data_IF_875523079997
#
_entry.id   IF_875523079997
#
_cell.length_a   1.000
_cell.length_b   1.000
_cell.length_c   1.000
_cell.angle_alpha   90.00
_cell.angle_beta   90.00
_cell.angle_gamma   90.00
#
_symmetry.space_group_name_H-M   'P 1'
#
loop_
_entity.id
_entity.type
_entity.pdbx_description
1 polymer ?
#
# COMPACT_ATOMS: atom_id res chain seq x y z
N UNK A 1 12.66 33.41 -3.38
CA UNK A 1 13.14 32.76 -2.76
C UNK A 1 12.23 31.36 -1.79
N UNK A 2 11.27 31.67 -1.29
CA UNK A 2 10.26 30.44 -0.83
C UNK A 2 9.70 29.76 -2.46
N UNK A 3 9.71 30.30 -2.99
CA UNK A 3 8.84 29.37 -4.88
C UNK A 3 10.45 28.76 -5.01
N UNK A 4 11.45 28.90 -4.73
CA UNK A 4 12.94 28.20 -5.01
C UNK A 4 12.47 27.10 -4.25
N UNK A 5 12.62 27.18 -2.93
CA UNK A 5 12.85 26.31 -2.08
C UNK A 5 11.45 24.78 -2.10
N UNK A 6 10.31 25.61 -2.30
CA UNK A 6 9.35 24.51 -2.62
C UNK A 6 9.68 24.20 -4.04
N UNK A 7 10.06 24.55 -5.00
CA UNK A 7 10.31 23.43 -6.29
C UNK A 7 11.31 22.73 -6.08
N UNK A 8 12.00 22.88 -5.06
CA UNK A 8 13.61 21.67 -4.82
C UNK A 8 12.70 20.84 -3.94
N UNK A 9 11.91 21.33 -3.01
CA UNK A 9 11.02 20.36 -1.79
C UNK A 9 10.16 19.20 -2.51
N UNK A 10 9.65 20.17 -3.69
CA UNK A 10 8.74 19.50 -5.05
C UNK A 10 9.23 18.21 -5.67
N UNK A 11 10.76 18.46 -6.25
CA UNK A 11 11.89 18.13 -6.68
C UNK A 11 11.35 16.50 -6.14
N UNK A 12 11.44 15.39 -6.91
CA UNK A 12 11.64 14.97 -8.02
C UNK A 12 10.02 15.39 -9.04
N UNK A 13 9.06 15.88 -8.98
CA UNK A 13 7.77 16.06 -8.97
C UNK A 13 7.71 16.84 -10.03
N UNK A 14 6.11 17.08 -10.57
CA UNK A 14 6.02 17.83 -11.77
C UNK A 14 5.67 18.98 -10.40
N UNK A 15 5.50 20.60 -11.68
CA UNK A 15 4.87 21.33 -10.35
C UNK A 15 3.83 22.36 -11.84
N UNK A 16 2.55 22.65 -11.27
CA UNK A 16 1.55 23.18 -12.14
C UNK A 16 1.73 24.86 -11.60
N UNK A 17 1.20 25.45 -12.58
CA UNK A 17 1.59 26.65 -12.80
C UNK A 17 -0.02 27.60 -12.83
N UNK A 18 -0.74 28.00 -12.30
CA UNK A 18 -1.87 28.57 -12.64
C UNK A 18 -1.63 30.13 -12.96
N UNK A 19 -2.19 29.93 -14.68
CA UNK A 19 -1.03 31.26 -15.21
C UNK A 19 -2.11 33.05 -14.80
N UNK A 20 -3.45 32.29 -14.40
CA UNK A 20 -4.86 32.94 -14.46
C UNK A 20 -4.32 33.79 -13.04
N UNK A 21 -3.91 32.63 -11.92
CA UNK A 21 -4.33 33.11 -10.69
C UNK A 21 -2.47 33.83 -10.07
N UNK A 22 -1.67 33.55 -10.89
CA UNK A 22 -0.07 33.64 -10.45
C UNK A 22 0.40 32.82 -9.24
N UNK A 23 -0.24 31.38 -9.48
CA UNK A 23 -0.20 30.75 -8.30
C UNK A 23 0.92 29.29 -8.68
N UNK A 24 2.01 28.79 -8.03
CA UNK A 24 2.41 27.61 -8.34
C UNK A 24 2.06 26.54 -7.27
N UNK A 25 1.67 25.49 -7.53
CA UNK A 25 1.38 24.42 -6.89
C UNK A 25 2.05 22.87 -7.34
N UNK A 26 2.58 22.52 -6.26
CA UNK A 26 3.12 21.15 -6.56
C UNK A 26 1.53 19.72 -6.96
N UNK A 27 1.21 19.99 -8.22
CA UNK A 27 0.14 19.54 -8.43
C UNK A 27 0.15 19.26 -9.97
N UNK A 28 -0.19 17.68 -10.07
CA UNK A 28 -0.30 17.70 -11.40
C UNK A 28 -1.79 16.58 -12.09
N UNK A 29 -2.78 17.20 -13.09
CA UNK A 29 -3.21 16.45 -13.63
C UNK A 29 -3.07 15.11 -14.26
N UNK A 30 -3.42 14.32 -13.44
CA UNK A 30 -3.29 12.49 -14.57
C UNK A 30 -3.99 12.56 -15.54
N UNK A 31 -4.96 13.04 -14.96
CA UNK A 31 -6.55 13.07 -16.54
C UNK A 31 -7.01 13.61 -15.95
N UNK A 32 -8.04 14.57 -16.49
CA UNK A 32 -9.09 15.68 -16.53
C UNK A 32 -9.57 15.66 -15.59
N UNK A 33 -10.51 14.55 -15.12
CA UNK A 33 -10.56 14.42 -13.66
C UNK A 33 -9.79 13.86 -12.38
N UNK A 34 -8.85 13.80 -12.69
CA UNK A 34 -8.08 13.11 -11.76
C UNK A 34 -6.61 14.32 -11.28
N UNK A 35 -6.63 14.69 -10.23
CA UNK A 35 -5.64 16.01 -9.82
C UNK A 35 -4.89 14.89 -8.55
N UNK A 36 -3.80 14.98 -8.33
CA UNK A 36 -2.47 14.31 -7.40
C UNK A 36 -1.74 15.89 -7.61
N UNK A 37 -1.46 15.78 -6.20
CA UNK A 37 -0.96 17.28 -5.30
C UNK A 37 -0.38 16.85 -4.08
N UNK A 38 0.69 17.11 -3.59
CA UNK A 38 1.17 17.23 -2.82
C UNK A 38 0.01 17.90 -1.48
N UNK A 39 0.20 17.47 0.18
CA UNK A 39 -0.66 17.78 1.03
C UNK A 39 -0.02 18.99 1.70
N UNK A 40 -1.77 19.98 1.30
CA UNK A 40 -1.46 21.61 1.79
C UNK A 40 -0.93 21.63 3.32
N UNK A 41 -0.91 22.70 3.67
CA UNK A 41 -0.59 23.03 4.80
C UNK A 41 -1.04 24.59 5.43
N UNK A 42 -1.35 24.52 6.60
CA UNK A 42 -2.24 26.08 7.23
C UNK A 42 -0.72 26.85 8.07
N UNK A 43 -0.78 28.39 7.08
CA UNK A 43 -0.26 29.30 7.95
C UNK A 43 0.75 28.56 8.98
N UNK A 44 2.09 27.97 9.15
CA UNK A 44 2.79 27.18 9.88
C UNK A 44 4.11 28.13 8.92
N UNK A 45 5.27 27.61 10.52
CA UNK A 45 6.67 27.55 9.93
C UNK A 45 6.90 26.92 8.69
N UNK A 46 5.94 25.43 8.29
CA UNK A 46 6.25 24.69 7.24
C UNK A 46 5.77 25.44 5.52
N UNK A 47 5.17 26.30 5.82
CA UNK A 47 4.94 27.38 4.55
C UNK A 47 6.45 27.75 3.80
N UNK A 48 7.79 27.64 4.68
CA UNK A 48 8.28 27.95 4.05
C UNK A 48 8.64 26.65 2.96
N UNK A 49 8.83 25.52 2.80
CA UNK A 49 8.83 24.30 2.21
C UNK A 49 7.44 23.92 1.56
N UNK A 50 6.06 23.62 2.12
CA UNK A 50 5.11 23.52 1.31
C UNK A 50 4.26 24.64 1.20
N UNK A 51 3.49 23.89 0.27
CA UNK A 51 2.04 24.88 -0.43
C UNK A 51 1.45 25.40 0.80
N UNK A 52 0.75 26.11 0.77
CA UNK A 52 -0.48 26.59 1.67
C UNK A 52 -1.99 25.66 0.98
N UNK A 53 -2.71 25.69 2.03
CA UNK A 53 -4.22 25.27 1.65
C UNK A 53 -4.77 26.29 1.01
N UNK A 54 -5.05 27.77 1.44
CA UNK A 54 -5.24 28.52 0.53
C UNK A 54 -5.26 28.79 -0.75
N UNK A 55 -3.97 28.48 -1.00
CA UNK A 55 -3.59 28.23 -3.05
C UNK A 55 -3.99 27.20 -2.97
N UNK A 56 -3.81 26.05 -3.04
CA UNK A 56 -4.97 25.19 -3.48
C UNK A 56 -6.30 25.30 -3.63
N UNK A 57 -7.12 25.75 -2.49
CA UNK A 57 -8.68 26.04 -2.73
C UNK A 57 -8.73 27.04 -3.79
N UNK A 58 -8.04 28.55 -3.97
CA UNK A 58 -7.93 29.16 -5.24
C UNK A 58 -7.86 28.57 -6.54
N UNK A 59 -6.82 27.48 -6.37
CA UNK A 59 -6.67 26.98 -7.80
C UNK A 59 -8.37 25.91 -8.81
N UNK A 60 -8.24 25.03 -6.88
CA UNK A 60 -9.95 24.53 -6.99
C UNK A 60 -11.16 25.27 -7.69
N UNK A 61 -11.01 26.33 -6.85
CA UNK A 61 -12.77 27.02 -6.87
C UNK A 61 -12.41 28.24 -8.43
N UNK A 62 -11.48 28.50 -8.67
CA UNK A 62 -11.81 29.26 -9.69
C UNK A 62 -11.26 28.33 -11.08
N UNK A 63 -10.42 27.32 -11.28
CA UNK A 63 -10.91 26.70 -12.38
C UNK A 63 -12.36 25.44 -12.33
N UNK A 64 -12.40 24.85 -11.03
CA UNK A 64 -13.33 23.91 -10.97
C UNK A 64 -14.72 24.16 -10.34
N UNK A 65 -14.38 25.13 -9.50
CA UNK A 65 -15.99 26.05 -8.89
C UNK A 65 -16.49 24.74 -7.85
N UNK A 66 -17.84 24.39 -8.01
CA UNK A 66 -18.20 23.24 -7.10
C UNK A 66 -17.94 21.76 -7.19
N UNK A 67 -17.43 21.52 -8.87
CA UNK A 67 -16.82 20.34 -9.30
C UNK A 67 -15.67 19.54 -8.52
N UNK A 68 -15.06 20.19 -7.25
CA UNK A 68 -14.18 19.27 -6.79
C UNK A 68 -14.82 18.70 -5.58
N UNK A 69 -13.72 17.42 -5.07
CA UNK A 69 -13.44 16.78 -4.10
C UNK A 69 -12.43 16.63 -3.59
N UNK A 70 -11.98 16.36 -2.24
CA UNK A 70 -10.83 15.80 -1.73
C UNK A 70 -10.66 14.48 -1.44
N UNK A 71 -9.35 13.64 -1.47
CA UNK A 71 -9.23 11.89 -0.85
C UNK A 71 -7.80 12.65 -0.21
N UNK A 72 -7.88 12.57 0.93
CA UNK A 72 -6.69 12.88 1.86
C UNK A 72 -6.02 10.94 2.31
N UNK A 73 -5.23 10.96 1.93
CA UNK A 73 -4.32 9.76 2.25
C UNK A 73 -3.22 9.38 3.91
N UNK A 74 -3.79 10.45 4.16
CA UNK A 74 -1.76 11.03 5.39
C UNK A 74 -2.03 10.77 6.71
N UNK A 75 -1.99 9.22 7.57
CA UNK A 75 -2.10 9.20 8.59
C UNK A 75 -1.51 10.53 9.67
N UNK A 76 -0.44 10.54 9.26
CA UNK A 76 0.50 11.88 10.35
C UNK A 76 0.28 13.08 10.13
N UNK A 77 -1.24 13.44 9.97
CA UNK A 77 -2.04 14.68 10.33
C UNK A 77 -2.01 15.27 8.71
N UNK A 78 -3.57 16.04 9.06
CA UNK A 78 -4.19 16.51 8.33
C UNK A 78 -3.07 17.84 7.42
N UNK A 79 -2.51 18.80 8.47
CA UNK A 79 -1.90 19.82 8.26
C UNK A 79 -3.11 21.15 7.71
N UNK A 80 -3.84 20.64 7.96
CA UNK A 80 -5.06 21.62 7.91
C UNK A 80 -6.37 21.21 8.52
N UNK A 81 -7.51 22.34 8.44
CA UNK A 81 -8.66 21.50 8.88
C UNK A 81 -9.69 21.56 8.06
N UNK A 82 -10.83 20.68 7.55
CA UNK A 82 -11.60 20.56 7.41
C UNK A 82 -12.70 21.48 6.38
N UNK A 83 -12.92 22.53 7.83
CA UNK A 83 -13.54 23.86 7.11
C UNK A 83 -12.39 24.47 5.98
N UNK A 84 -11.12 24.51 6.12
CA UNK A 84 -10.30 25.60 5.72
C UNK A 84 -10.26 24.72 3.69
N UNK A 85 -11.23 23.38 3.59
CA UNK A 85 -11.44 22.97 2.38
C UNK A 85 -13.29 22.75 1.96
N UNK A 86 -14.25 23.87 2.86
CA UNK A 86 -15.01 23.29 3.02
C UNK A 86 -16.20 22.22 3.45
N UNK A 87 -15.23 21.09 3.83
CA UNK A 87 -15.75 20.29 4.24
C UNK A 87 -15.56 19.11 3.39
N UNK A 88 -15.33 19.40 1.63
CA UNK A 88 -15.00 19.01 0.27
C UNK A 88 -14.46 17.44 0.97
N UNK A 89 -13.88 16.69 1.74
CA UNK A 89 -12.70 16.11 2.19
C UNK A 89 -13.19 14.36 2.32
N UNK A 90 -12.90 13.41 2.11
CA UNK A 90 -12.51 12.42 2.31
C UNK A 90 -11.64 11.99 2.88
N UNK A 91 -11.65 11.13 4.47
CA UNK A 91 -10.12 11.16 4.28
C UNK A 91 -9.82 9.22 4.84
N UNK A 92 -8.76 8.52 3.78
CA UNK A 92 -8.18 6.87 4.10
C UNK A 92 -6.88 6.88 4.75
N UNK A 93 -6.76 7.16 5.60
CA UNK A 93 -5.51 7.27 6.13
C UNK A 93 -4.42 5.79 6.69
N UNK A 94 -3.45 5.64 5.43
CA UNK A 94 -2.59 4.62 5.85
C UNK A 94 -0.72 5.05 6.26
N UNK A 95 -0.35 4.58 6.70
CA UNK A 95 0.77 5.20 7.39
C UNK A 95 2.14 5.43 5.68
N UNK A 96 2.62 6.26 6.42
CA UNK A 96 3.78 6.75 5.12
C UNK A 96 4.88 5.59 4.64
N UNK A 97 5.13 5.56 3.61
CA UNK A 97 5.74 4.35 2.65
C UNK A 97 5.45 3.27 2.67
N UNK A 98 4.06 2.78 3.27
CA UNK A 98 3.39 1.18 2.88
C UNK A 98 2.40 1.66 2.23
N UNK A 99 2.14 0.25 1.78
CA UNK A 99 0.23 -0.06 0.85
C UNK A 99 -0.51 0.07 1.55
N UNK A 100 -1.38 0.57 0.96
CA UNK A 100 -3.07 0.46 1.62
C UNK A 100 -3.52 -0.67 1.53
N UNK A 101 -4.00 -0.96 2.53
CA UNK A 101 -4.77 -2.40 2.59
C UNK A 101 -5.57 -2.47 1.12
N UNK A 102 -5.88 -3.32 0.87
CA UNK A 102 -6.54 -4.14 -0.25
C UNK A 102 -8.08 -3.31 -0.06
N UNK A 103 -9.08 -3.44 0.91
CA UNK A 103 -9.88 -3.43 1.54
C UNK A 103 -10.51 -1.37 1.23
N UNK A 104 -9.27 -0.60 1.65
CA UNK A 104 -8.91 0.51 1.82
C UNK A 104 -9.04 1.09 0.69
N UNK A 105 -8.36 0.60 -0.37
CA UNK A 105 -8.07 0.58 -2.06
C UNK A 105 -9.58 0.70 -2.43
N UNK A 106 -10.39 -0.12 -2.13
CA UNK A 106 -11.50 -0.89 -2.71
C UNK A 106 -12.78 0.41 -2.07
N UNK A 107 -13.11 0.20 -1.06
CA UNK A 107 -13.39 1.68 -0.68
C UNK A 107 -13.64 3.46 -1.31
N UNK A 108 -12.07 3.35 -1.35
CA UNK A 108 -11.96 4.63 -1.61
C UNK A 108 -12.11 4.55 -3.22
N UNK A 109 -11.69 3.76 -4.26
CA UNK A 109 -11.77 3.62 -4.94
C UNK A 109 -13.68 3.78 -6.18
N UNK A 110 -14.37 3.37 -5.03
CA UNK A 110 -15.74 3.41 -5.39
C UNK A 110 -16.10 4.61 -5.13
N UNK A 111 -15.87 5.03 -4.06
CA UNK A 111 -16.14 6.64 -3.33
C UNK A 111 -15.39 7.74 -4.58
N UNK A 112 -14.63 7.37 -5.07
CA UNK A 112 -14.00 8.28 -6.12
C UNK A 112 -14.87 8.18 -7.14
N UNK A 113 -15.37 6.81 -7.62
CA UNK A 113 -16.06 6.53 -9.09
C UNK A 113 -17.50 7.24 -8.16
N UNK A 114 -17.86 6.65 -7.83
CA UNK A 114 -19.42 7.43 -7.65
C UNK A 114 -19.24 9.02 -7.37
N UNK A 115 -18.54 10.02 -7.05
CA UNK A 115 -18.13 11.69 -7.19
C UNK A 115 -17.94 11.78 -8.46
N UNK A 116 -17.06 10.85 -9.16
CA UNK A 116 -16.93 11.72 -10.96
C UNK A 116 -18.42 10.80 -11.55
N UNK A 117 -18.64 10.24 -11.16
CA UNK A 117 -20.07 9.60 -12.20
C UNK A 117 -20.86 10.76 -12.36
N UNK A 118 -21.36 11.33 -10.96
CA UNK A 118 -22.29 12.38 -10.98
C UNK A 118 -22.00 13.37 -12.24
N UNK A 119 -21.12 14.27 -12.19
CA UNK A 119 -21.02 15.26 -13.03
C UNK A 119 -19.77 15.33 -14.23
N UNK A 120 -19.46 15.07 -15.66
CA UNK A 120 -18.41 15.16 -15.87
C UNK A 120 -17.94 16.02 -16.13
N UNK A 121 -17.70 17.27 -15.01
CA UNK A 121 -16.79 18.51 -14.39
C UNK A 121 -16.17 18.16 -13.03
N UNK A 122 -16.85 16.74 -12.45
CA UNK A 122 -16.18 16.60 -10.96
C UNK A 122 -14.37 16.23 -10.89
N UNK A 123 -13.70 16.68 -10.63
CA UNK A 123 -12.62 16.36 -10.12
C UNK A 123 -12.14 15.98 -9.19
N UNK A 124 -11.52 15.07 -8.93
CA UNK A 124 -10.96 14.22 -7.58
C UNK A 124 -9.65 14.83 -7.35
N UNK A 125 -9.30 14.99 -6.00
CA UNK A 125 -7.85 15.67 -5.52
C UNK A 125 -7.14 14.85 -4.66
N UNK A 126 -6.55 13.97 -5.30
CA UNK A 126 -5.68 12.98 -4.46
C UNK A 126 -4.58 13.52 -3.82
N UNK A 127 -4.49 13.49 -2.55
CA UNK A 127 -3.43 13.85 -2.21
C UNK A 127 -2.64 13.08 -1.04
N UNK A 128 -1.38 12.88 -0.26
CA UNK A 128 -0.70 12.68 0.84
C UNK A 128 -0.03 13.70 1.21
N UNK A 129 1.47 13.35 1.61
CA UNK A 129 2.53 13.93 2.51
C UNK A 129 3.01 14.97 1.11
N UNK A 130 3.42 14.27 -0.13
CA UNK A 130 4.25 14.79 -0.99
C UNK A 130 3.69 14.29 -2.48
N UNK A 131 2.65 13.26 -2.26
CA UNK A 131 1.79 13.75 -3.75
C UNK A 131 2.28 12.56 -4.47
N UNK A 132 3.80 11.65 -4.30
CA UNK A 132 3.90 10.46 -4.82
C UNK A 132 3.71 9.04 -4.53
N UNK A 133 4.02 8.38 -3.56
CA UNK A 133 3.97 7.07 -3.34
C UNK A 133 2.04 6.59 -2.61
N UNK A 134 2.03 6.87 -1.52
CA UNK A 134 0.49 6.40 -1.35
C UNK A 134 -0.43 7.09 -2.27
N UNK A 135 -0.43 8.19 -2.62
CA UNK A 135 -1.48 9.30 -3.57
C UNK A 135 -1.18 8.35 -5.27
N UNK A 136 0.07 7.71 -5.78
CA UNK A 136 -0.16 7.19 -6.82
C UNK A 136 -0.60 6.13 -6.57
N UNK A 137 -0.49 5.24 -5.79
CA UNK A 137 -1.11 3.91 -5.86
C UNK A 137 -2.79 3.49 -5.20
N UNK A 138 -3.09 5.25 -4.92
CA UNK A 138 -4.74 5.21 -4.96
C UNK A 138 -5.43 5.44 -6.25
N UNK A 139 -4.33 6.54 -6.88
CA UNK A 139 -4.34 7.23 -8.16
C UNK A 139 -4.63 5.98 -9.28
N UNK A 140 -3.59 5.05 -9.43
CA UNK A 140 -3.69 3.87 -10.22
C UNK A 140 -4.26 2.97 -10.20
N UNK A 141 -4.81 2.46 -8.66
CA UNK A 141 -5.96 1.97 -8.41
C UNK A 141 -7.26 2.49 -8.93
N UNK A 142 -7.26 3.40 -8.93
CA UNK A 142 -8.99 3.82 -9.65
C UNK A 142 -8.44 4.13 -11.28
N UNK A 143 -7.65 4.43 -11.40
CA UNK A 143 -7.64 4.26 -12.79
C UNK A 143 -7.74 2.71 -13.85
N UNK A 144 -7.08 2.13 -12.75
CA UNK A 144 -7.15 0.39 -13.26
C UNK A 144 -8.94 0.07 -12.98
N UNK A 145 -9.09 0.65 -12.12
CA UNK A 145 -10.90 -0.13 -11.73
C UNK A 145 -11.73 0.94 -12.56
N UNK A 146 -11.27 2.25 -13.14
CA UNK A 146 -12.11 2.85 -14.53
C UNK A 146 -11.91 2.07 -15.64
N UNK A 147 -10.72 1.92 -15.88
CA UNK A 147 -10.37 1.14 -16.88
C UNK A 147 -11.25 -0.30 -17.36
N UNK A 148 -11.20 -1.04 -16.50
CA UNK A 148 -11.80 -2.10 -16.41
C UNK A 148 -13.07 -2.29 -16.74
N UNK A 149 -13.73 -1.29 -15.99
CA UNK A 149 -15.22 -0.93 -16.16
C UNK A 149 -15.60 -0.48 -17.46
N UNK A 150 -14.94 0.19 -18.18
CA UNK A 150 -15.16 0.40 -19.66
C UNK A 150 -14.13 -0.42 -20.43
N UNK A 151 -14.36 -2.01 -20.11
CA UNK A 151 -13.86 -2.77 -21.03
C UNK A 151 -12.46 -2.50 -21.72
N UNK A 152 -11.71 -1.71 -20.96
CA UNK A 152 -10.44 -1.56 -21.34
C UNK A 152 -9.26 -2.11 -20.13
N UNK A 153 -8.55 -2.77 -20.97
CA UNK A 153 -7.46 -3.33 -19.98
C UNK A 153 -6.41 -2.79 -20.09
N UNK A 154 -5.58 -2.27 -19.13
CA UNK A 154 -4.72 -2.15 -19.03
C UNK A 154 -3.75 -2.37 -17.91
N UNK A 155 -2.39 -2.98 -17.99
CA UNK A 155 -1.82 -3.76 -16.81
C UNK A 155 -1.67 -2.75 -16.22
N UNK A 156 -0.99 -3.40 -14.84
CA UNK A 156 -0.49 -2.43 -13.79
C UNK A 156 0.77 -1.68 -13.73
N UNK A 157 1.40 -1.84 -14.83
CA UNK A 157 2.23 -1.64 -15.19
C UNK A 157 2.43 -0.22 -16.57
N UNK A 158 1.36 -0.48 -17.11
CA UNK A 158 0.81 0.65 -18.14
C UNK A 158 0.34 1.86 -16.94
N UNK A 159 -0.44 1.46 -16.18
CA UNK A 159 -0.86 2.72 -15.55
C UNK A 159 -0.12 3.55 -14.64
N UNK A 160 1.20 2.54 -13.85
CA UNK A 160 2.40 2.97 -12.87
C UNK A 160 2.94 3.86 -14.10
N UNK A 161 3.19 3.62 -15.17
CA UNK A 161 4.44 4.49 -16.28
C UNK A 161 3.33 5.33 -16.47
N UNK A 162 1.89 5.66 -17.41
CA UNK A 162 1.26 7.13 -17.08
C UNK A 162 1.10 7.47 -16.14
N UNK A 163 1.02 7.65 -14.79
CA UNK A 163 1.34 7.98 -13.51
C UNK A 163 2.61 8.52 -13.20
N UNK A 164 3.34 8.28 -13.76
CA UNK A 164 5.02 8.34 -13.26
C UNK A 164 5.31 9.28 -14.83
N UNK A 165 4.73 9.48 -15.63
CA UNK A 165 5.12 10.42 -16.76
C UNK A 165 3.69 11.80 -16.48
N UNK A 166 2.75 11.23 -16.12
CA UNK A 166 1.72 12.55 -15.48
C UNK A 166 2.48 13.39 -14.22
N UNK A 167 2.98 12.52 -13.10
CA UNK A 167 3.13 12.99 -11.52
C UNK A 167 4.81 13.54 -11.87
N UNK A 168 5.83 12.96 -12.47
CA UNK A 168 7.45 13.01 -12.05
C UNK A 168 7.68 13.59 -13.07
N UNK A 169 8.48 14.62 -13.32
CA UNK A 169 9.89 15.23 -13.70
C UNK A 169 10.36 14.21 -14.92
N UNK A 170 10.43 14.02 -16.36
CA UNK A 170 11.26 13.11 -17.32
C UNK A 170 11.93 12.86 -17.28
N UNK A 171 13.32 13.64 -16.23
CA UNK A 171 14.72 12.65 -15.42
C UNK A 171 14.18 12.23 -14.28
N UNK A 172 13.52 12.03 -13.63
CA UNK A 172 13.31 11.61 -12.32
C UNK A 172 12.70 10.17 -12.35
N UNK A 173 13.25 9.11 -10.91
CA UNK A 173 12.36 8.03 -11.11
C UNK A 173 11.49 7.65 -10.94
N UNK A 174 11.09 6.45 -10.61
CA UNK A 174 9.11 6.12 -10.91
C UNK A 174 8.34 6.57 -9.63
N UNK A 175 7.02 7.15 -9.78
CA UNK A 175 6.13 7.59 -9.36
C UNK A 175 6.07 7.06 -8.57
N UNK A 176 6.00 5.27 -8.51
CA UNK A 176 5.55 4.49 -7.26
C UNK A 176 7.05 3.55 -7.51
N UNK A 177 8.10 3.56 -6.27
CA UNK A 177 9.23 2.91 -6.72
C UNK A 177 9.33 1.99 -5.62
N UNK A 178 8.05 2.09 -4.20
CA UNK A 178 8.12 0.85 -3.22
C UNK A 178 8.03 -0.46 -3.66
N UNK A 179 8.06 -1.33 -3.76
CA UNK A 179 8.18 -2.87 -4.37
C UNK A 179 6.75 -3.11 -3.38
N UNK A 180 6.47 -2.85 -2.29
CA UNK A 180 5.31 -3.08 -1.74
C UNK A 180 3.99 -2.85 -2.51
N UNK A 181 4.14 -1.24 -3.18
CA UNK A 181 3.27 -0.62 -3.29
C UNK A 181 2.97 -1.23 -4.48
N UNK A 182 4.05 -1.12 -5.58
CA UNK A 182 4.08 -2.17 -6.70
C UNK A 182 2.78 -3.46 -6.61
N UNK A 183 3.33 -4.49 -5.40
CA UNK A 183 2.71 -5.43 -5.37
C UNK A 183 1.28 -5.89 -4.70
N UNK A 184 0.77 -4.94 -4.19
CA UNK A 184 -0.77 -4.05 -3.96
C UNK A 184 -1.34 -3.80 -4.56
N UNK A 185 -0.79 -3.36 -6.20
CA UNK A 185 -1.28 -3.21 -7.28
C UNK A 185 -1.35 -4.02 -8.26
N UNK A 186 -0.59 -5.07 -8.45
CA UNK A 186 -0.59 -6.27 -8.79
C UNK A 186 -1.86 -7.29 -8.15
N UNK A 187 -1.96 -7.53 -6.98
CA UNK A 187 -3.31 -7.84 -5.94
C UNK A 187 -4.42 -7.37 -6.44
N UNK A 188 -4.89 -6.08 -6.37
CA UNK A 188 -5.70 -5.05 -7.04
C UNK A 188 -5.88 -5.49 -8.32
N UNK A 189 -4.89 -5.64 -9.46
CA UNK A 189 -5.06 -6.04 -10.48
C UNK A 189 -5.91 -7.78 -10.95
N UNK A 190 -5.60 -8.22 -10.29
CA UNK A 190 -5.96 -9.68 -10.12
C UNK A 190 -7.66 -9.83 -9.11
N UNK A 191 -8.10 -8.93 -8.35
CA UNK A 191 -8.99 -8.98 -7.55
C UNK A 191 -10.11 -8.34 -8.75
N UNK A 192 -9.57 -7.25 -9.31
CA UNK A 192 -10.83 -6.64 -10.58
C UNK A 192 -11.16 -7.58 -11.45
N UNK A 193 -10.01 -8.45 -11.81
CA UNK A 193 -10.22 -10.07 -13.41
C UNK A 193 -10.68 -11.00 -12.53
N UNK A 194 -11.05 -11.00 -11.04
CA UNK A 194 -11.74 -12.39 -10.48
C UNK A 194 -13.42 -12.10 -10.64
N UNK A 195 -14.41 -12.81 -10.60
CA UNK A 195 -15.82 -13.12 -10.29
C UNK A 195 -15.91 -12.20 -9.34
N UNK A 196 -16.79 -11.34 -9.40
CA UNK A 196 -17.71 -10.43 -8.68
C UNK A 196 -17.67 -11.12 -7.29
N UNK A 197 -18.36 -12.22 -7.18
CA UNK A 197 -18.38 -13.54 -5.58
C UNK A 197 -17.61 -13.51 -5.15
N UNK A 198 -16.25 -13.72 -6.17
CA UNK A 198 -14.83 -13.68 -5.09
C UNK A 198 -14.28 -12.31 -4.78
N UNK A 199 -14.41 -11.29 -4.92
CA UNK A 199 -14.09 -10.11 -5.33
C UNK A 199 -14.44 -10.17 -3.54
N UNK A 200 -15.63 -10.21 -3.11
CA UNK A 200 -16.27 -9.77 -1.36
C UNK A 200 -15.31 -10.55 -0.88
N UNK A 201 -14.31 -11.85 -0.83
CA UNK A 201 -13.70 -12.33 0.17
C UNK A 201 -12.76 -11.38 0.91
N UNK A 202 -12.38 -10.22 0.40
CA UNK A 202 -11.34 -9.63 0.11
C UNK A 202 -11.92 -7.75 0.51
N UNK A 203 -12.80 -7.74 0.12
CA UNK A 203 -13.42 -6.34 0.18
C UNK A 203 -14.83 -6.00 1.19
N UNK A 204 -15.51 -7.06 1.53
CA UNK A 204 -16.35 -7.07 2.40
C UNK A 204 -15.64 -7.77 3.94
N UNK A 205 -16.49 -7.25 4.95
CA UNK A 205 -16.00 -7.87 6.13
C UNK A 205 -16.81 -8.37 7.13
N UNK A 206 -17.82 -8.47 6.26
CA UNK A 206 -19.26 -9.23 6.99
C UNK A 206 -19.00 -10.82 6.01
N UNK A 207 -18.72 -10.61 5.03
CA UNK A 207 -18.32 -11.89 4.34
C UNK A 207 -17.16 -13.27 5.09
N UNK A 208 -17.66 -14.94 5.47
CA UNK A 208 -16.91 -15.11 6.74
C UNK A 208 -15.93 -15.72 4.72
N UNK A 209 -14.37 -15.54 5.27
CA UNK A 209 -13.51 -15.77 4.85
C UNK A 209 -13.80 -17.81 4.59
N UNK A 210 -13.56 -18.07 3.47
CA UNK A 210 -13.40 -19.22 3.19
C UNK A 210 -12.61 -20.66 3.55
N UNK A 211 -12.04 -19.73 4.93
CA UNK A 211 -11.03 -21.02 6.20
C UNK A 211 -11.42 -20.06 7.01
N UNK A 212 -10.72 -21.40 8.00
CA UNK A 212 -11.15 -20.79 9.49
C UNK A 212 -9.93 -19.71 10.40
N UNK A 213 -9.97 -19.07 10.53
CA UNK A 213 -9.17 -18.08 11.13
C UNK A 213 -8.72 -18.11 12.34
N UNK A 214 -9.38 -18.61 13.58
CA UNK A 214 -9.00 -19.22 14.69
C UNK A 214 -8.08 -20.32 14.85
N UNK A 215 -7.98 -21.31 13.64
CA UNK A 215 -7.56 -22.76 13.70
C UNK A 215 -6.64 -22.14 12.23
N UNK A 216 -6.30 -21.22 11.33
CA UNK A 216 -5.29 -21.23 10.65
C UNK A 216 -3.90 -20.28 11.29
N UNK A 217 -2.70 -20.01 10.75
CA UNK A 217 -2.01 -19.79 11.22
C UNK A 217 -0.08 -20.01 10.24
N UNK A 218 0.23 -18.91 10.58
CA UNK A 218 1.69 -19.40 10.17
C UNK A 218 2.43 -20.36 10.77
N UNK A 219 3.15 -20.83 10.03
CA UNK A 219 3.96 -22.25 10.50
C UNK A 219 5.39 -21.95 10.27
N UNK A 220 6.04 -20.91 9.40
CA UNK A 220 7.33 -21.29 9.73
C UNK A 220 7.81 -20.15 8.62
N UNK A 221 8.79 -19.79 9.15
CA UNK A 221 10.08 -19.07 8.06
C UNK A 221 10.92 -19.55 7.72
N UNK A 222 11.34 -19.68 6.15
CA UNK A 222 12.80 -20.06 5.41
C UNK A 222 13.43 -18.90 5.11
N UNK A 223 14.72 -19.11 5.07
CA UNK A 223 16.04 -18.06 4.69
C UNK A 223 16.99 -19.13 3.85
N UNK A 224 16.59 -18.47 2.76
CA UNK A 224 17.36 -19.24 1.42
C UNK A 224 18.74 -18.87 1.43
N UNK A 225 19.99 -19.98 1.38
CA UNK A 225 21.47 -19.05 1.44
C UNK A 225 21.47 -18.33 2.17
N UNK A 226 21.48 -18.48 3.47
CA UNK A 226 22.35 -17.10 4.15
C UNK A 226 23.31 -16.82 4.06
N UNK A 227 23.99 -15.89 4.53
CA UNK A 227 25.66 -15.32 4.21
C UNK A 227 26.36 -16.39 5.11
N UNK A 228 27.51 -16.23 5.05
CA UNK A 228 28.36 -17.38 5.62
C UNK A 228 28.23 -16.81 7.56
N UNK A 229 28.14 -15.67 7.54
CA UNK A 229 27.74 -15.06 9.24
C UNK A 229 26.90 -15.97 9.43
N UNK A 230 25.78 -16.08 9.33
CA UNK A 230 24.99 -17.47 9.85
C UNK A 230 24.99 -18.70 9.61
N UNK A 231 26.57 -19.59 9.36
CA UNK A 231 26.99 -20.77 9.70
C UNK A 231 26.73 -21.00 10.77
N UNK A 232 26.66 -20.39 12.22
CA UNK A 232 26.23 -20.53 13.14
C UNK A 232 24.83 -20.14 13.35
N UNK A 233 23.38 -21.38 13.29
CA UNK A 233 22.27 -21.04 13.73
C UNK A 233 21.78 -20.10 14.69
N UNK A 234 22.47 -19.82 15.51
CA UNK A 234 22.01 -19.08 16.89
C UNK A 234 22.19 -17.43 16.54
N UNK A 235 23.28 -17.53 15.46
CA UNK A 235 23.22 -15.78 15.09
C UNK A 235 22.10 -15.66 14.15
N UNK A 236 21.44 -16.70 13.36
CA UNK A 236 19.36 -15.80 12.50
C UNK A 236 19.11 -15.29 13.49
N UNK A 237 18.70 -14.72 15.14
CA UNK A 237 17.86 -13.92 15.28
C UNK A 237 18.68 -12.57 15.71
N UNK A 238 20.02 -12.55 15.26
CA UNK A 238 20.39 -11.23 14.77
C UNK A 238 20.05 -10.63 13.92
N UNK A 239 18.99 -11.12 13.10
CA UNK A 239 18.57 -11.07 11.68
C UNK A 239 16.98 -9.98 12.71
N UNK A 240 16.61 -9.75 13.50
CA UNK A 240 15.78 -9.08 14.35
C UNK A 240 14.60 -9.03 13.21
N UNK A 241 14.02 -10.41 13.06
CA UNK A 241 12.71 -10.49 12.17
C UNK A 241 11.35 -10.26 13.15
N UNK A 242 10.70 -9.19 12.48
CA UNK A 242 9.57 -9.15 13.22
C UNK A 242 8.10 -9.38 11.94
N UNK A 243 7.06 -9.79 12.56
CA UNK A 243 6.13 -9.73 11.45
C UNK A 243 4.77 -8.71 11.88
N UNK A 244 4.36 -7.94 11.82
CA UNK A 244 3.56 -7.19 11.61
C UNK A 244 2.34 -7.40 10.63
N UNK A 245 1.13 -6.40 10.86
CA UNK A 245 -0.37 -6.16 10.36
C UNK A 245 -0.90 -4.94 10.60
N UNK A 246 -1.85 -4.43 9.90
CA UNK A 246 -2.85 -3.50 9.75
C UNK A 246 -3.73 -3.77 10.78
N UNK A 247 -3.50 -2.60 11.55
CA UNK A 247 -5.23 -2.83 12.69
C UNK A 247 -5.85 -1.58 12.31
N UNK A 248 -7.29 -2.10 11.83
CA UNK A 248 -8.17 -1.14 11.86
C UNK A 248 -8.52 -0.25 12.64
N UNK A 249 -8.69 1.08 12.44
CA UNK A 249 -9.26 1.82 13.56
C UNK A 249 -11.07 1.74 13.80
N UNK A 250 -11.60 1.61 14.81
CA UNK A 250 -13.30 1.74 14.45
C UNK A 250 -14.28 2.66 14.61
N UNK A 251 -13.10 4.19 14.33
CA UNK A 251 -13.34 5.31 14.27
C UNK A 251 -14.06 5.86 12.50
N UNK A 252 -14.57 7.20 12.85
CA UNK A 252 -15.43 7.29 11.98
C UNK A 252 -14.43 7.86 10.62
N UNK A 253 -13.26 8.05 10.65
CA UNK A 253 -12.07 7.94 9.32
C UNK A 253 -11.94 6.40 9.27
N UNK A 254 -11.44 5.99 7.94
CA UNK A 254 -11.19 4.90 7.77
C UNK A 254 -9.35 4.91 7.34
N UNK A 255 -8.71 4.52 8.95
CA UNK A 255 -7.47 4.40 9.27
C UNK A 255 -7.31 3.80 10.05
N UNK A 256 -5.85 3.43 9.26
CA UNK A 256 -5.11 2.00 9.57
C UNK A 256 -3.42 2.05 10.34
N UNK A 257 -3.55 1.78 11.09
CA UNK A 257 -2.00 1.60 12.00
C UNK A 257 -1.14 0.42 11.68
N UNK A 258 -0.31 -0.02 12.26
CA UNK A 258 0.56 -0.89 12.55
C UNK A 258 0.87 -1.57 13.69
N UNK A 259 0.42 -2.84 13.64
CA UNK A 259 0.44 -3.73 14.77
C UNK A 259 1.80 -5.28 14.84
N UNK A 260 2.49 -5.14 16.07
CA UNK A 260 3.29 -6.30 15.50
C UNK A 260 2.69 -7.67 15.80
N UNK A 261 2.69 -8.62 15.24
CA UNK A 261 2.41 -9.72 15.66
C UNK A 261 3.16 -10.97 16.03
N UNK A 262 4.14 -10.78 15.71
CA UNK A 262 5.48 -11.79 16.46
C UNK A 262 6.53 -11.61 16.01
N UNK A 263 7.44 -11.31 17.44
CA UNK A 263 9.37 -11.22 17.41
C UNK A 263 9.83 -12.30 17.02
N UNK A 264 10.33 -12.63 16.02
CA UNK A 264 11.18 -14.26 16.52
C UNK A 264 12.67 -13.92 17.83
N UNK A 265 12.98 -14.82 18.65
CA UNK A 265 13.84 -14.56 19.48
C UNK A 265 14.38 -16.07 19.73
N UNK A 266 15.51 -16.29 20.46
CA UNK A 266 16.50 -17.20 20.80
C UNK A 266 15.45 -18.93 21.03
N UNK A 267 14.10 -18.32 21.70
CA UNK A 267 13.08 -19.24 22.07
C UNK A 267 12.48 -20.06 20.97
N UNK A 268 12.40 -19.60 20.02
CA UNK A 268 12.08 -20.18 18.62
C UNK A 268 12.67 -21.87 18.02
N UNK A 269 11.85 -22.40 16.91
CA UNK A 269 13.37 -23.62 16.88
C UNK A 269 13.90 -22.94 15.66
N UNK A 270 14.93 -23.11 15.89
CA UNK A 270 15.53 -22.68 14.44
C UNK A 270 16.72 -23.87 13.90
N UNK A 271 16.33 -24.38 12.30
CA UNK A 271 17.36 -25.27 12.47
C UNK A 271 17.88 -25.36 10.83
N UNK A 272 19.20 -25.68 10.73
CA UNK A 272 19.62 -26.02 8.97
C UNK A 272 19.66 -27.01 8.64
N UNK A 273 18.79 -27.09 7.26
CA UNK A 273 18.59 -28.19 6.10
C UNK A 273 19.33 -27.92 5.02
N UNK A 274 20.49 -28.34 4.39
CA UNK A 274 21.14 -28.11 3.18
C UNK A 274 21.26 -26.63 3.64
N UNK A 275 21.05 -25.45 2.11
CA UNK A 275 21.72 -24.44 2.70
C UNK A 275 19.76 -23.19 2.72
N UNK A 276 19.47 -24.03 3.60
CA UNK A 276 18.06 -23.42 4.27
C UNK A 276 18.49 -23.36 6.12
N UNK A 277 17.76 -22.26 6.07
CA UNK A 277 17.58 -21.96 7.75
C UNK A 277 15.73 -22.19 7.89
N UNK A 278 15.31 -22.59 8.55
CA UNK A 278 13.85 -22.86 9.35
C UNK A 278 13.77 -22.35 10.34
N UNK A 279 13.05 -21.13 10.57
CA UNK A 279 12.72 -20.83 11.77
C UNK A 279 11.09 -21.36 11.93
N UNK A 280 11.10 -21.86 12.79
CA UNK A 280 9.66 -22.22 13.63
C UNK A 280 9.42 -21.42 15.15
N UNK A 281 8.25 -20.77 14.87
CA UNK A 281 7.92 -20.14 15.77
C UNK A 281 7.51 -20.87 17.19
N UNK A 282 7.87 -20.73 18.59
CA UNK A 282 7.17 -20.81 20.15
C UNK A 282 5.99 -21.26 20.15
N UNK A 283 5.44 -20.41 19.88
CA UNK A 283 3.78 -20.12 20.20
C UNK A 283 3.11 -20.57 18.47
N UNK A 284 1.92 -20.32 18.23
CA UNK A 284 1.37 -20.59 17.21
C UNK A 284 1.06 -18.82 16.71
N UNK A 285 0.99 -18.57 15.53
CA UNK A 285 0.73 -17.23 14.98
C UNK A 285 -0.53 -17.56 14.37
N UNK A 286 -1.29 -16.90 15.41
CA UNK A 286 -2.97 -17.49 14.59
C UNK A 286 -3.29 -16.12 13.70
N UNK A 287 -4.18 -16.62 12.66
CA UNK A 287 -3.93 -15.36 11.60
C UNK A 287 -5.63 -14.71 11.76
N UNK A 288 -5.90 -14.70 13.44
CA UNK A 288 -7.23 -14.10 13.30
C UNK A 288 -7.41 -12.72 13.12
N UNK A 289 -8.13 -12.36 11.88
CA UNK A 289 -8.16 -11.20 11.17
C UNK A 289 -6.92 -10.65 10.37
N UNK A 290 -5.86 -11.31 10.73
CA UNK A 290 -5.10 -10.90 9.97
C UNK A 290 -4.98 -11.51 7.73
N UNK A 291 -4.62 -10.45 8.04
CA UNK A 291 -4.98 -10.60 5.62
C UNK A 291 -3.15 -10.27 5.43
N UNK A 292 -3.01 -9.11 5.41
CA UNK A 292 -1.85 -8.05 5.05
C UNK A 292 -0.77 -8.22 6.57
N UNK A 293 0.33 -9.03 5.72
CA UNK A 293 1.64 -9.09 6.60
C UNK A 293 2.76 -8.85 6.10
N UNK A 294 3.39 -7.73 6.84
CA UNK A 294 4.58 -6.73 6.90
C UNK A 294 5.42 -8.10 7.50
N UNK A 295 6.71 -8.32 6.42
CA UNK A 295 8.21 -9.16 7.45
C UNK A 295 8.54 -7.52 7.17
N UNK A 296 9.44 -7.34 8.41
CA UNK A 296 10.90 -6.34 8.67
C UNK A 296 11.79 -7.51 9.23
N UNK A 297 13.32 -6.99 9.05
CA UNK A 297 14.38 -7.59 9.27
C UNK A 297 15.38 -6.51 9.31
N UNK A 298 15.74 -6.12 10.68
CA UNK A 298 16.81 -5.50 11.53
C UNK A 298 16.03 -4.18 11.79
N UNK A 299 14.32 -3.76 11.18
CA UNK A 299 14.01 -2.43 10.82
C UNK A 299 14.57 -1.65 9.84
N UNK A 300 15.95 -2.09 9.17
CA UNK A 300 15.96 -1.75 7.50
C UNK A 300 15.23 -2.03 6.48
N UNK A 301 15.18 -3.65 6.38
CA UNK A 301 14.31 -3.75 5.26
C UNK A 301 12.76 -4.57 5.64
N UNK A 302 11.88 -4.56 4.92
CA UNK A 302 10.42 -5.50 4.82
C UNK A 302 9.80 -5.29 3.73
N UNK A 303 8.61 -6.03 3.66
CA UNK A 303 7.75 -6.43 2.87
C UNK A 303 6.64 -6.66 3.54
N UNK A 304 5.75 -6.45 2.28
CA UNK A 304 4.07 -6.33 2.83
C UNK A 304 3.86 -7.06 1.51
N UNK A 305 2.93 -8.36 1.84
CA UNK A 305 1.74 -9.30 1.19
C UNK A 305 0.59 -9.46 1.71
N UNK A 306 -0.46 -9.87 1.06
CA UNK A 306 -1.70 -10.43 1.29
C UNK A 306 -1.93 -11.98 1.39
N UNK A 307 -1.99 -12.40 2.52
CA UNK A 307 -1.74 -14.28 2.40
C UNK A 307 -2.97 -14.59 1.68
N UNK A 308 -4.02 -14.54 1.33
CA UNK A 308 -5.33 -14.64 0.73
C UNK A 308 -4.78 -14.41 -0.69
N UNK A 309 -4.50 -13.70 -1.35
CA UNK A 309 -4.12 -13.10 -2.57
C UNK A 309 -2.46 -14.01 -2.55
N UNK A 310 -2.18 -14.21 -1.93
CA UNK A 310 -0.58 -15.23 -1.88
C UNK A 310 -1.19 -16.62 -2.32
N UNK A 311 -2.04 -16.74 -1.76
CA UNK A 311 -2.62 -18.59 -1.52
C UNK A 311 -3.37 -18.75 -2.87
N UNK A 312 -3.80 -17.72 -3.18
CA UNK A 312 -4.72 -17.93 -4.75
C UNK A 312 -3.96 -17.96 -5.42
N UNK A 313 -2.46 -16.71 -5.60
CA UNK A 313 -1.29 -17.12 -6.75
C UNK A 313 -0.70 -18.62 -6.70
N UNK A 314 -0.66 -19.17 -5.76
CA UNK A 314 -0.26 -20.35 -5.93
C UNK A 314 -1.10 -21.31 -5.94
N UNK A 315 -2.09 -21.61 -5.47
CA UNK A 315 -3.15 -22.46 -5.53
C UNK A 315 -4.06 -22.84 -6.37
N UNK A 316 -4.19 -21.40 -7.37
CA UNK A 316 -5.72 -20.93 -8.15
C UNK A 316 -6.55 -20.56 -7.09
N UNK A 317 -8.17 -20.61 -7.85
CA UNK A 317 -9.30 -20.50 -6.80
C UNK A 317 -9.64 -22.16 -5.80
N UNK A 318 -8.95 -23.03 -6.09
CA UNK A 318 -9.06 -23.92 -5.35
C UNK A 318 -9.20 -23.90 -4.15
N UNK A 319 -8.57 -22.54 -3.34
CA UNK A 319 -9.27 -22.35 -1.97
C UNK A 319 -10.74 -21.94 -1.59
N UNK A 320 -11.62 -21.62 -2.29
CA UNK A 320 -13.06 -21.65 -2.33
C UNK A 320 -13.70 -22.96 -3.02
N UNK A 321 -13.24 -23.62 -3.50
CA UNK A 321 -13.63 -24.90 -3.43
C UNK A 321 -14.17 -26.24 -2.91
N UNK A 322 -12.81 -25.83 -2.05
CA UNK A 322 -12.86 -26.78 -0.34
C UNK A 322 -14.39 -26.74 0.35
N UNK A 323 -14.64 -28.05 -0.19
CA UNK A 323 -16.73 -28.16 1.14
C UNK A 323 -16.60 -28.98 2.13
N UNK A 324 -17.03 -28.70 2.64
CA UNK A 324 -17.14 -29.73 4.11
C UNK A 324 -16.59 -30.90 4.69
N UNK A 325 -15.48 -31.25 4.18
CA UNK A 325 -14.81 -32.58 4.44
C UNK A 325 -13.38 -31.99 5.01
N UNK A 326 -13.82 -32.84 6.75
CA UNK A 326 -12.76 -32.99 7.51
C UNK A 326 -11.89 -31.49 8.28
N UNK A 327 -12.34 -31.37 8.87
CA UNK A 327 -11.80 -30.27 10.20
C UNK A 327 -10.13 -30.33 10.43
N UNK A 328 -9.56 -31.15 9.51
CA UNK A 328 -7.87 -31.37 9.41
C UNK A 328 -7.57 -30.92 7.89
N UNK A 329 -8.50 -31.23 7.25
CA UNK A 329 -8.04 -30.62 6.09
C UNK A 329 -7.85 -28.65 5.92
N UNK A 330 -6.36 -28.60 5.24
CA UNK A 330 -6.02 -27.43 5.10
C UNK A 330 -5.57 -27.17 3.88
N UNK A 331 -5.09 -26.16 3.38
CA UNK A 331 -4.41 -25.66 2.59
C UNK A 331 -3.22 -25.03 2.82
N UNK A 332 -1.86 -24.79 1.68
CA UNK A 332 -1.27 -24.58 1.96
C UNK A 332 -0.57 -23.29 1.58
N UNK A 333 -0.49 -22.16 1.86
CA UNK A 333 -0.20 -21.05 1.24
C UNK A 333 1.23 -20.53 1.80
N UNK A 334 2.55 -20.22 0.50
CA UNK A 334 3.61 -19.61 1.00
C UNK A 334 3.90 -18.38 0.19
N UNK A 335 4.67 -17.54 0.58
CA UNK A 335 5.31 -15.88 0.04
C UNK A 335 6.44 -16.16 -0.01
N UNK A 336 7.53 -16.06 -1.35
CA UNK A 336 8.96 -16.30 -1.14
C UNK A 336 9.48 -15.02 -1.84
N UNK A 337 10.08 -14.18 -1.49
CA UNK A 337 10.89 -12.90 -2.03
C UNK A 337 12.38 -12.77 -1.95
N UNK A 338 12.83 -12.63 -3.26
CA UNK A 338 14.37 -12.72 -3.40
C UNK A 338 14.53 -10.91 -2.06
N UNK A 339 15.64 -11.27 -1.74
CA UNK A 339 16.59 -10.11 -1.72
C UNK A 339 16.71 -8.81 -2.21
N UNK A 340 16.75 -8.80 -3.67
CA UNK A 340 16.40 -7.30 -4.39
C UNK A 340 15.16 -7.24 -3.87
N UNK A 341 14.13 -7.96 -4.05
CA UNK A 341 13.05 -6.82 -4.25
C UNK A 341 11.93 -6.51 -2.88
N UNK A 342 12.83 -7.20 -1.29
CA UNK A 342 12.59 -6.28 -0.53
C UNK A 342 12.89 -4.21 -0.52
N UNK A 343 11.89 -4.55 0.01
CA UNK A 343 12.07 -2.59 0.72
C UNK A 343 12.71 -2.00 1.52
N UNK A 344 13.31 -1.53 1.01
CA UNK A 344 14.60 -0.62 2.00
C UNK A 344 14.36 0.52 3.28
N UNK A 345 14.84 0.94 4.06
CA UNK A 345 14.51 1.75 4.94
C UNK A 345 13.14 2.56 4.42
N UNK A 346 12.26 3.42 4.85
CA UNK A 346 11.07 3.89 4.27
C UNK A 346 10.82 3.52 2.81
N UNK A 347 10.94 2.68 2.26
CA UNK A 347 10.85 2.13 0.71
C UNK A 347 11.59 2.45 -0.25
N UNK A 348 13.13 2.77 0.47
CA UNK A 348 14.71 3.41 -0.50
C UNK A 348 14.77 2.01 -1.10
N UNK A 349 15.63 2.11 -1.75
CA UNK A 349 16.07 0.95 -2.94
C UNK A 349 17.52 0.26 -1.92
N UNK A 350 17.63 0.96 -0.71
CA UNK A 350 18.81 0.57 -0.35
C UNK A 350 18.82 -0.09 0.86
N UNK A 351 19.04 -1.62 1.01
CA UNK A 351 18.61 -2.51 1.90
C UNK A 351 20.15 -3.23 2.95
N UNK A 352 20.97 -2.45 2.91
CA UNK A 352 22.12 -2.84 3.56
C UNK A 352 22.84 -3.97 2.78
N UNK A 353 23.94 -4.70 3.79
CA UNK A 353 24.31 -6.00 2.82
C UNK A 353 23.56 -6.84 2.83
N UNK A 354 23.78 -7.71 1.86
CA UNK A 354 22.80 -8.91 1.09
C UNK A 354 23.31 -10.36 2.06
N UNK A 355 22.06 -10.61 3.26
CA UNK A 355 22.09 -11.06 4.19
C UNK A 355 22.09 -12.71 3.75
N UNK A 356 20.85 -13.09 2.81
CA UNK A 356 20.44 -14.37 2.53
C UNK A 356 19.82 -13.90 0.82
N UNK A 357 19.81 -15.51 0.25
CA UNK A 357 19.15 -15.15 -1.30
C UNK A 357 17.37 -14.78 -1.41
N UNK A 358 16.93 -15.40 -0.80
CA UNK A 358 15.20 -15.55 -0.42
C UNK A 358 14.78 -16.11 0.91
N UNK A 359 14.08 -15.07 1.46
CA UNK A 359 12.84 -15.53 2.18
C UNK A 359 11.70 -15.98 2.00
N UNK A 360 11.23 -17.05 2.64
CA UNK A 360 9.70 -17.67 2.20
C UNK A 360 8.86 -17.73 3.71
N UNK A 361 8.00 -17.18 3.77
CA UNK A 361 7.02 -17.67 4.76
C UNK A 361 5.94 -18.50 4.42
N UNK A 362 5.71 -19.56 5.09
CA UNK A 362 4.59 -20.19 5.41
C UNK A 362 3.52 -20.36 6.45
N UNK A 363 2.41 -20.72 5.47
CA UNK A 363 1.11 -20.61 6.38
C UNK A 363 0.62 -21.86 6.21
N UNK A 364 -0.61 -22.00 7.14
CA UNK A 364 -1.69 -23.22 6.59
C UNK A 364 -3.25 -22.79 6.97
N UNK A 365 -4.10 -22.43 5.68
CA UNK A 365 -5.38 -22.18 6.46
C UNK A 365 -6.12 -23.45 6.47
N UNK A 366 -7.37 -23.53 7.28
CA UNK A 366 -7.94 -24.70 7.70
C UNK A 366 -9.01 -24.48 7.75
N UNK A 367 -10.00 -25.23 7.06
CA UNK A 367 -11.57 -25.12 6.97
C UNK A 367 -12.40 -25.27 8.09
#
# INVERSE_FOLDING_TARGET
MKNLIRSIVSAPKQVYYDNNLDIQFDLSYVTHQIIVSAGPVRNTFKEIYRYPVKDLVKILEFNHRDHWYIWNFRSEGLGYSENDVFHKISSYLFPDHQPPPLRLIYKCVLEIDQFLSKDKKNVAVLHCKAGKGRSGTMCCAYLMYHCYNQHGCLRTEEIMDLYTRKRMRSYSGNGISIQSQQRYLKYWERILSMPEELQKYEIDNAMPLPYDLEKSCITMIKIHNPSSYYNDVSKIFDLDIELETYLQSETKQERVDISSIYQFSPLDISCKKKNTIILIPEREIILNKIKDVKISIKSFCYCWFDMLMETIISNGEELFHKSDTDASEFIRGHFMIPWEDLDGFKGSTQKGMKLFSNLEICWRLYY
#
